data_IF_331423016453
#
_entry.id   IF_331423016453
#
_cell.length_a   1.000
_cell.length_b   1.000
_cell.length_c   1.000
_cell.angle_alpha   90.00
_cell.angle_beta   90.00
_cell.angle_gamma   90.00
#
_symmetry.space_group_name_H-M   'P 1'
#
loop_
_entity.id
_entity.type
_entity.pdbx_description
1 polymer ?
#
# COMPACT_ATOMS: atom_id res chain seq x y z
N UNK A 1 53.47 3.09 -46.17
CA UNK A 1 53.78 2.85 -45.47
C UNK A 1 53.30 3.37 -44.28
N UNK A 2 52.18 4.33 -44.42
CA UNK A 2 51.47 5.35 -43.21
C UNK A 2 50.00 4.69 -42.86
N UNK A 3 49.94 3.29 -42.36
CA UNK A 3 48.43 3.02 -41.93
C UNK A 3 48.61 2.22 -40.49
N UNK A 4 49.98 1.94 -39.99
CA UNK A 4 49.89 1.23 -39.01
C UNK A 4 49.67 1.99 -37.43
N UNK A 5 50.03 3.35 -37.55
CA UNK A 5 49.91 4.50 -36.90
C UNK A 5 49.00 4.99 -35.73
N UNK A 6 47.71 4.75 -36.45
CA UNK A 6 46.17 4.72 -35.80
C UNK A 6 45.64 4.25 -35.05
N UNK A 7 46.01 2.64 -35.57
CA UNK A 7 45.60 1.70 -34.42
C UNK A 7 45.80 1.70 -33.32
N UNK A 8 47.30 1.78 -33.49
CA UNK A 8 47.87 1.72 -32.11
C UNK A 8 47.64 2.67 -30.97
N UNK A 9 47.68 3.98 -31.24
CA UNK A 9 47.06 5.28 -30.74
C UNK A 9 45.79 5.07 -30.04
N UNK A 10 44.50 4.12 -30.52
CA UNK A 10 43.42 4.22 -30.08
C UNK A 10 43.48 3.15 -28.90
N UNK A 11 43.86 2.04 -29.18
CA UNK A 11 44.64 1.10 -28.18
C UNK A 11 45.34 1.34 -26.63
N UNK A 12 46.44 2.56 -27.10
CA UNK A 12 46.78 2.96 -26.21
C UNK A 12 45.76 4.12 -25.69
N UNK A 13 45.25 4.80 -26.12
CA UNK A 13 43.89 5.63 -25.54
C UNK A 13 43.53 4.86 -24.47
N UNK A 14 42.93 3.73 -24.84
CA UNK A 14 41.95 2.90 -24.13
C UNK A 14 43.02 2.36 -22.59
N UNK A 15 44.07 1.59 -23.05
CA UNK A 15 45.22 1.13 -22.06
C UNK A 15 45.19 2.24 -20.77
N UNK A 16 45.30 3.43 -21.23
CA UNK A 16 45.80 4.69 -20.58
C UNK A 16 44.58 5.16 -19.94
N UNK A 17 43.51 5.24 -20.71
CA UNK A 17 42.40 5.91 -19.77
C UNK A 17 42.49 5.11 -18.43
N UNK A 18 42.47 6.58 -17.24
CA UNK A 18 42.51 6.32 -15.87
C UNK A 18 40.93 6.20 -15.70
N UNK A 19 41.09 4.76 -14.80
CA UNK A 19 40.06 3.68 -14.50
C UNK A 19 39.02 5.17 -14.39
N UNK A 20 37.80 5.21 -14.71
CA UNK A 20 36.99 6.45 -14.21
C UNK A 20 36.09 5.57 -13.02
N UNK A 21 36.46 5.99 -11.90
CA UNK A 21 36.59 5.83 -10.77
C UNK A 21 34.60 6.10 -10.31
N UNK A 22 34.04 4.57 -10.00
CA UNK A 22 32.34 4.49 -10.20
C UNK A 22 31.65 5.59 -8.86
N UNK A 23 30.90 6.47 -9.37
CA UNK A 23 30.16 7.22 -8.76
C UNK A 23 29.10 6.90 -7.87
N UNK A 24 29.41 6.70 -6.22
CA UNK A 24 28.49 6.17 -5.44
C UNK A 24 27.00 6.76 -6.08
N UNK A 25 25.78 6.22 -4.92
CA UNK A 25 24.98 6.22 -5.11
C UNK A 25 24.80 7.46 -4.91
N UNK A 26 24.07 8.31 -6.27
CA UNK A 26 23.76 9.75 -5.84
C UNK A 26 22.71 10.21 -5.03
N UNK A 27 22.43 11.55 -5.30
CA UNK A 27 20.74 12.00 -4.74
C UNK A 27 19.88 11.91 -5.89
N UNK A 28 19.86 11.96 -7.08
CA UNK A 28 18.63 11.45 -7.83
C UNK A 28 17.99 10.00 -7.23
N UNK A 29 18.72 9.01 -7.46
CA UNK A 29 18.56 7.50 -6.91
C UNK A 29 17.84 7.77 -5.32
N UNK A 30 18.14 8.34 -4.76
CA UNK A 30 17.41 8.62 -3.18
C UNK A 30 16.39 9.24 -3.52
N UNK A 31 15.87 10.09 -4.15
CA UNK A 31 14.80 11.00 -4.66
C UNK A 31 13.97 9.85 -4.85
N UNK A 32 14.37 9.01 -5.89
CA UNK A 32 13.70 7.66 -6.23
C UNK A 32 13.21 6.57 -5.51
N UNK A 33 14.03 6.11 -4.32
CA UNK A 33 13.21 5.63 -3.64
C UNK A 33 12.75 6.02 -2.38
N UNK A 34 12.86 7.20 -2.08
CA UNK A 34 12.21 8.12 -1.35
C UNK A 34 10.62 8.18 -1.27
N UNK A 35 10.61 8.38 -2.93
CA UNK A 35 9.22 8.96 -3.41
C UNK A 35 8.48 7.74 -3.70
N UNK A 36 9.44 6.54 -3.65
CA UNK A 36 8.41 5.27 -3.71
C UNK A 36 8.30 4.43 -2.83
N UNK A 37 8.52 4.93 -1.67
CA UNK A 37 8.35 4.53 -0.28
C UNK A 37 7.51 5.01 0.56
N UNK A 38 7.64 6.36 0.05
CA UNK A 38 6.43 6.92 0.33
C UNK A 38 5.38 6.89 0.06
N UNK A 39 5.05 6.57 -1.62
CA UNK A 39 3.66 6.55 -1.79
C UNK A 39 3.55 4.77 -1.94
N UNK A 40 4.10 3.76 -1.66
CA UNK A 40 4.14 2.44 -0.78
C UNK A 40 3.18 2.78 0.66
N UNK A 41 3.84 3.84 1.08
CA UNK A 41 3.55 3.86 2.87
C UNK A 41 1.62 4.62 3.01
N UNK A 42 1.86 4.97 1.57
CA UNK A 42 0.16 6.11 1.80
C UNK A 42 -0.64 4.66 1.23
N UNK A 43 -0.31 4.38 0.44
CA UNK A 43 -1.24 3.20 -0.04
C UNK A 43 -1.75 2.12 1.33
N UNK A 44 -0.32 1.65 1.78
CA UNK A 44 -0.67 1.02 2.65
C UNK A 44 -1.17 1.35 3.84
N UNK A 45 -1.53 2.99 3.92
CA UNK A 45 -2.00 3.02 5.11
C UNK A 45 -3.27 4.00 4.91
N UNK A 46 -4.23 3.29 3.87
CA UNK A 46 -5.24 4.11 2.89
C UNK A 46 -5.18 5.68 2.69
N UNK A 47 -4.09 6.51 3.16
CA UNK A 47 -3.78 7.79 2.94
C UNK A 47 -3.77 8.36 1.06
N UNK A 48 -3.91 6.78 0.71
CA UNK A 48 -4.14 7.28 -0.80
C UNK A 48 -5.61 7.72 -1.72
N UNK A 49 -5.64 9.06 -1.97
CA UNK A 49 -7.19 9.13 -2.64
C UNK A 49 -7.05 8.83 -3.82
N UNK A 50 -7.86 7.85 -4.27
CA UNK A 50 -7.97 7.40 -5.31
C UNK A 50 -8.41 8.55 -7.22
N UNK A 51 -7.46 8.53 -7.91
CA UNK A 51 -7.77 9.65 -8.64
C UNK A 51 -8.88 9.00 -9.85
N UNK A 52 -9.20 7.82 -9.55
CA UNK A 52 -9.98 7.00 -10.38
C UNK A 52 -11.36 6.82 -10.49
N UNK A 53 -11.68 6.95 -9.09
CA UNK A 53 -13.59 6.90 -8.71
C UNK A 53 -13.32 5.57 -8.56
N UNK A 54 -14.95 4.71 -8.42
CA UNK A 54 -15.15 3.71 -7.58
C UNK A 54 -13.88 1.98 -8.34
N UNK A 55 -13.01 2.52 -9.14
CA UNK A 55 -12.53 0.72 -9.05
C UNK A 55 -11.31 0.94 -7.94
N UNK A 56 -11.85 0.88 -6.80
CA UNK A 56 -10.88 0.58 -5.85
C UNK A 56 -10.32 -0.42 -5.63
N UNK A 57 -9.96 -1.38 -5.84
CA UNK A 57 -8.98 -2.49 -5.75
C UNK A 57 -8.24 -2.87 -7.18
N UNK A 58 -8.12 -2.05 -8.13
CA UNK A 58 -7.21 -2.11 -8.89
C UNK A 58 -6.74 -1.13 -9.11
N UNK A 59 -6.73 0.27 -8.00
CA UNK A 59 -5.81 1.09 -8.01
C UNK A 59 -4.67 0.90 -7.23
N UNK A 60 -5.13 0.16 -5.70
CA UNK A 60 -3.72 -0.16 -4.95
C UNK A 60 -3.14 -1.41 -5.19
N UNK A 61 -3.38 -1.99 -6.08
CA UNK A 61 -2.81 -3.62 -6.55
C UNK A 61 -1.82 -2.49 -7.59
N UNK A 62 -2.33 -1.92 -8.64
CA UNK A 62 -1.44 -1.14 -9.83
C UNK A 62 -0.33 -0.31 -8.92
N UNK A 63 -0.96 0.76 -8.08
CA UNK A 63 -0.19 0.87 -7.43
C UNK A 63 1.40 0.33 -6.75
N UNK A 64 0.79 -0.64 -6.08
CA UNK A 64 1.88 -1.82 -5.82
C UNK A 64 2.56 -2.02 -6.43
N UNK A 65 2.31 -2.55 -7.81
CA UNK A 65 3.09 -2.95 -8.92
C UNK A 65 4.33 -2.10 -9.63
N UNK A 66 3.36 -0.59 -10.06
CA UNK A 66 4.47 0.42 -10.08
C UNK A 66 5.54 0.85 -8.84
N UNK A 67 4.92 0.69 -7.59
CA UNK A 67 5.63 1.29 -6.77
C UNK A 67 7.34 0.04 -6.45
N UNK A 68 6.64 -1.33 -6.48
CA UNK A 68 7.64 -2.77 -6.22
C UNK A 68 8.44 -2.49 -7.56
N UNK A 69 8.38 -2.24 -8.88
CA UNK A 69 8.82 -2.01 -9.92
C UNK A 69 9.98 -0.81 -9.89
N UNK A 70 9.56 0.13 -9.50
CA UNK A 70 10.64 1.48 -9.11
C UNK A 70 11.39 0.61 -8.20
N UNK A 71 11.29 0.55 -7.17
CA UNK A 71 11.99 -0.13 -6.12
C UNK A 71 13.25 -1.52 -6.34
N UNK A 72 12.49 -1.99 -6.97
CA UNK A 72 13.52 -2.91 -7.91
C UNK A 72 14.17 -2.37 -8.79
N UNK A 73 13.70 -1.76 -9.91
CA UNK A 73 14.95 -1.10 -10.66
C UNK A 73 15.94 -0.56 -9.99
N UNK A 74 15.61 0.93 -9.46
CA UNK A 74 16.44 1.30 -8.32
C UNK A 74 17.27 0.72 -7.33
N UNK A 75 16.97 -0.32 -6.37
CA UNK A 75 17.37 -0.91 -5.63
C UNK A 75 18.49 -1.77 -6.14
N UNK A 76 18.01 -2.18 -7.68
CA UNK A 76 19.27 -3.17 -8.60
C UNK A 76 20.40 -1.88 -9.23
N UNK A 77 20.10 -0.94 -9.72
CA UNK A 77 21.05 0.10 -9.55
C UNK A 77 21.76 0.10 -8.67
N UNK A 78 21.31 0.77 -6.97
CA UNK A 78 21.74 0.58 -5.82
C UNK A 78 22.84 -0.16 -5.87
N UNK A 79 22.29 -1.36 -5.77
CA UNK A 79 23.14 -2.85 -5.36
C UNK A 79 24.22 -2.24 -6.64
N UNK A 80 24.06 -2.51 -7.90
CA UNK A 80 25.23 -2.65 -9.12
C UNK A 80 26.03 -1.40 -8.41
N UNK A 81 26.10 -0.26 -8.28
CA UNK A 81 26.87 1.35 -7.79
C UNK A 81 27.77 0.82 -6.33
N UNK A 82 26.95 0.00 -5.40
CA UNK A 82 27.67 -0.06 -3.92
C UNK A 82 28.34 -1.10 -4.42
N UNK A 83 28.35 -2.39 -5.48
CA UNK A 83 29.26 -3.56 -5.40
C UNK A 83 30.48 -3.17 -6.23
N UNK A 84 30.22 -1.93 -7.14
CA UNK A 84 31.24 -0.96 -7.86
C UNK A 84 32.25 -0.27 -6.90
N UNK A 85 31.52 0.52 -6.34
CA UNK A 85 32.21 0.86 -5.24
C UNK A 85 33.26 0.48 -3.85
N UNK A 86 32.55 -0.43 -3.28
CA UNK A 86 33.01 -1.52 -2.30
C UNK A 86 34.24 -2.62 -2.79
N UNK A 87 33.50 -3.12 -3.75
CA UNK A 87 34.55 -4.97 -4.38
C UNK A 87 35.54 -3.95 -4.88
N UNK A 88 35.38 -2.89 -6.44
CA UNK A 88 36.36 -2.38 -7.33
C UNK A 88 37.23 -1.32 -6.45
N UNK A 89 36.83 -0.44 -5.74
CA UNK A 89 37.79 0.65 -5.29
C UNK A 89 37.83 0.72 -4.38
N UNK A 90 37.52 -0.48 -3.42
CA UNK A 90 38.00 -0.65 -2.17
C UNK A 90 37.38 0.06 -1.13
N UNK A 91 36.70 1.42 -1.82
CA UNK A 91 36.50 2.72 -0.93
C UNK A 91 34.98 2.59 -0.13
N UNK A 92 34.89 3.24 1.19
CA UNK A 92 33.73 3.31 1.70
C UNK A 92 33.21 4.48 1.66
N UNK A 93 31.70 4.68 1.39
CA UNK A 93 31.16 5.84 0.76
C UNK A 93 29.80 5.87 1.40
N UNK A 94 29.46 7.09 2.40
CA UNK A 94 28.42 7.13 3.21
C UNK A 94 27.00 6.64 2.39
N UNK A 95 27.07 7.42 1.52
CA UNK A 95 26.00 7.57 0.63
C UNK A 95 25.34 6.23 0.25
N UNK A 96 26.40 5.32 0.73
CA UNK A 96 25.66 3.59 0.66
C UNK A 96 24.11 3.72 1.23
N UNK A 97 24.03 4.25 2.25
CA UNK A 97 23.87 3.74 3.66
C UNK A 97 21.95 4.72 3.49
N UNK A 98 21.59 5.82 2.75
CA UNK A 98 20.41 6.64 2.62
C UNK A 98 19.20 5.77 2.25
N UNK A 99 19.67 4.98 1.22
CA UNK A 99 18.73 4.17 0.31
C UNK A 99 18.09 3.07 0.89
N UNK A 100 19.05 2.24 2.20
CA UNK A 100 18.61 1.03 2.98
C UNK A 100 17.55 1.88 4.16
N UNK A 101 18.09 2.85 4.54
CA UNK A 101 17.71 3.63 5.75
C UNK A 101 16.39 3.77 5.75
N UNK A 102 15.91 4.44 4.18
CA UNK A 102 14.35 4.93 3.91
C UNK A 102 13.87 4.07 3.70
N UNK A 103 14.41 2.75 3.40
CA UNK A 103 13.21 1.88 2.75
C UNK A 103 12.97 0.85 4.62
N UNK A 104 14.22 1.00 4.84
CA UNK A 104 14.06 0.11 6.44
C UNK A 104 13.09 0.77 7.10
N UNK A 105 13.08 2.18 7.16
CA UNK A 105 12.47 3.38 8.03
C UNK A 105 10.76 3.37 7.52
N UNK A 106 10.72 2.72 6.15
CA UNK A 106 9.10 2.88 5.80
C UNK A 106 8.67 1.75 5.82
N UNK A 107 9.77 0.52 6.06
CA UNK A 107 8.87 -0.53 6.27
C UNK A 107 8.62 -0.91 7.71
N UNK A 108 9.53 -0.01 8.53
CA UNK A 108 9.04 -0.43 10.57
C UNK A 108 7.59 0.68 10.56
N UNK A 109 7.67 1.92 9.45
CA UNK A 109 6.32 2.42 9.66
C UNK A 109 5.07 2.05 9.34
N UNK A 110 5.18 1.01 8.28
CA UNK A 110 4.00 0.13 7.68
C UNK A 110 3.41 -0.81 8.80
N UNK A 111 4.58 -1.67 9.46
CA UNK A 111 4.54 -3.03 10.10
C UNK A 111 4.22 -2.40 11.46
N UNK A 112 4.84 -1.08 12.70
CA UNK A 112 4.69 -0.63 13.90
C UNK A 112 4.28 0.86 13.58
N UNK A 113 4.07 1.56 12.38
CA UNK A 113 3.63 2.87 13.09
C UNK A 113 1.85 2.72 13.44
N UNK A 114 1.34 3.55 13.94
CA UNK A 114 0.27 3.82 14.31
C UNK A 114 -0.71 3.50 13.26
N UNK A 115 -1.44 2.83 13.91
CA UNK A 115 -2.79 2.39 12.74
C UNK A 115 -3.90 2.37 13.29
N UNK A 116 -5.33 3.57 12.65
CA UNK A 116 -6.48 3.43 12.41
C UNK A 116 -6.97 2.91 12.95
N UNK A 117 -7.99 2.31 13.92
CA UNK A 117 -8.75 0.76 13.96
C UNK A 117 -10.43 1.33 13.96
N UNK A 118 -10.56 0.16 13.57
CA UNK A 118 -12.20 0.67 13.52
C UNK A 118 -12.83 1.23 15.10
N UNK A 119 -12.18 0.75 16.24
CA UNK A 119 -12.44 1.05 17.51
C UNK A 119 -12.14 3.14 17.74
N UNK A 120 -11.05 3.34 17.12
CA UNK A 120 -10.53 4.88 16.94
C UNK A 120 -12.35 5.28 16.10
N UNK A 121 -12.47 5.26 15.45
CA UNK A 121 -13.39 5.34 14.74
C UNK A 121 -14.99 5.10 15.02
N UNK A 122 -15.29 4.18 16.15
CA UNK A 122 -16.45 3.84 15.95
C UNK A 122 -17.50 4.73 16.40
N UNK A 123 -17.41 6.02 17.17
CA UNK A 123 -18.43 6.96 17.41
C UNK A 123 -18.68 7.38 15.53
N UNK A 124 -18.39 7.62 15.13
CA UNK A 124 -18.74 7.96 13.88
C UNK A 124 -19.80 6.96 13.03
N UNK A 125 -19.01 5.73 12.82
CA UNK A 125 -19.84 4.51 12.58
C UNK A 125 -21.19 4.14 13.33
N UNK A 126 -20.99 4.96 14.60
CA UNK A 126 -22.37 4.42 15.45
C UNK A 126 -23.85 5.69 15.08
N UNK A 127 -22.75 7.08 14.75
CA UNK A 127 -24.06 7.91 14.25
C UNK A 127 -24.18 7.36 13.04
N UNK A 128 -23.81 7.16 11.53
CA UNK A 128 -24.83 6.27 10.97
C UNK A 128 -25.33 4.93 11.03
N UNK A 129 -25.09 4.23 12.02
CA UNK A 129 -25.60 3.60 12.26
C UNK A 129 -27.04 3.49 12.88
N UNK A 130 -27.25 4.34 13.84
CA UNK A 130 -28.47 4.50 14.41
C UNK A 130 -28.79 5.64 13.25
N UNK A 131 -28.64 6.55 12.25
CA UNK A 131 -29.24 7.26 11.10
C UNK A 131 -30.24 6.44 10.38
N UNK A 132 -29.38 5.55 10.10
CA UNK A 132 -30.08 4.15 8.91
C UNK A 132 -30.78 3.30 9.82
N UNK A 133 -30.90 2.87 10.71
CA UNK A 133 -31.81 2.29 12.05
C UNK A 133 -33.14 2.92 11.99
N UNK A 134 -33.02 4.07 12.63
CA UNK A 134 -34.35 5.12 12.80
C UNK A 134 -35.14 5.26 11.41
N UNK A 135 -34.33 5.53 10.31
CA UNK A 135 -34.87 5.63 8.65
C UNK A 135 -34.72 4.06 7.96
N UNK A 136 -35.65 3.01 8.03
CA UNK A 136 -35.49 1.74 7.46
C UNK A 136 -35.79 1.60 5.88
N UNK A 137 -35.11 1.24 4.97
CA UNK A 137 -34.81 1.80 3.91
C UNK A 137 -34.23 2.42 3.11
N UNK A 138 -33.17 3.15 3.80
CA UNK A 138 -32.39 4.23 3.42
C UNK A 138 -31.14 3.59 3.05
N UNK A 139 -30.14 3.93 2.39
CA UNK A 139 -28.58 3.48 2.20
C UNK A 139 -27.93 4.49 2.24
N UNK A 140 -26.65 4.18 2.16
CA UNK A 140 -25.59 4.99 1.76
C UNK A 140 -24.45 4.38 0.86
N UNK A 141 -24.27 4.98 -0.31
CA UNK A 141 -23.01 4.09 -1.05
C UNK A 141 -22.06 5.08 -1.00
N UNK A 142 -20.77 4.19 -0.91
CA UNK A 142 -19.59 5.18 -1.51
C UNK A 142 -19.50 6.72 -0.21
N UNK A 143 -18.69 6.18 0.67
CA UNK A 143 -18.20 7.33 1.54
C UNK A 143 -17.45 6.71 2.48
N UNK A 144 -16.34 7.95 2.91
CA UNK A 144 -15.41 7.32 4.15
C UNK A 144 -15.77 7.68 5.61
N UNK A 145 -15.29 6.94 6.28
CA UNK A 145 -14.60 6.88 7.80
C UNK A 145 -13.78 7.31 8.00
N UNK A 146 -12.96 8.26 7.91
CA UNK A 146 -11.74 8.39 8.55
C UNK A 146 -10.69 7.52 7.30
N UNK A 147 -9.60 6.30 7.13
CA UNK A 147 -9.11 5.67 6.77
C UNK A 147 -10.45 4.58 5.88
N UNK A 148 -11.09 4.34 6.41
CA UNK A 148 -12.32 3.32 6.15
C UNK A 148 -12.74 3.73 5.16
N UNK A 149 -12.72 3.32 3.60
CA UNK A 149 -13.78 3.32 2.32
C UNK A 149 -14.99 1.99 2.84
N UNK A 150 -16.25 2.79 2.48
CA UNK A 150 -17.18 2.12 2.96
C UNK A 150 -18.12 1.97 1.46
N UNK A 151 -18.27 0.99 0.98
CA UNK A 151 -19.21 0.58 -0.48
C UNK A 151 -20.31 0.83 0.08
N UNK A 152 -21.04 0.45 0.61
CA UNK A 152 -22.50 0.78 1.42
C UNK A 152 -22.59 0.36 2.48
N UNK A 153 -23.85 1.23 3.09
CA UNK A 153 -24.48 1.30 4.14
C UNK A 153 -25.05 0.91 4.48
N UNK A 154 -26.41 -0.19 5.12
CA UNK A 154 -27.27 -0.11 4.68
C UNK A 154 -28.33 -1.27 5.69
N UNK A 155 -29.65 -1.37 6.17
CA UNK A 155 -30.72 -2.39 7.16
C UNK A 155 -31.19 -3.17 6.10
N UNK A 156 -30.69 -4.52 6.02
CA UNK A 156 -31.27 -5.29 5.43
C UNK A 156 -32.40 -6.15 6.28
N UNK A 157 -31.82 -6.32 7.67
CA UNK A 157 -32.37 -7.28 8.56
C UNK A 157 -32.75 -6.18 9.92
N UNK A 158 -34.08 -5.69 10.00
CA UNK A 158 -34.58 -4.85 11.09
C UNK A 158 -33.96 -5.35 12.40
N UNK A 159 -33.16 -3.87 12.73
CA UNK A 159 -32.14 -3.34 13.72
C UNK A 159 -30.56 -4.24 13.66
N UNK A 160 -30.51 -4.30 12.88
CA UNK A 160 -28.98 -5.02 11.92
C UNK A 160 -28.25 -3.93 11.22
N UNK A 161 -27.09 -3.03 11.19
CA UNK A 161 -27.05 -2.39 9.92
C UNK A 161 -25.56 -2.88 9.43
N UNK A 162 -25.62 -3.22 7.94
CA UNK A 162 -24.49 -3.16 7.43
C UNK A 162 -23.43 -2.86 7.04
N UNK A 163 -22.06 -2.37 7.19
CA UNK A 163 -20.99 -1.83 6.89
C UNK A 163 -20.30 -2.29 5.77
N UNK A 164 -20.14 -2.16 4.48
CA UNK A 164 -19.12 -3.40 3.68
C UNK A 164 -18.02 -2.35 3.30
N UNK A 165 -17.24 -3.08 3.50
CA UNK A 165 -15.63 -2.70 3.53
C UNK A 165 -15.27 -2.79 2.12
N UNK A 166 -15.07 -1.68 1.42
CA UNK A 166 -14.77 -1.38 -0.22
C UNK A 166 -13.11 -2.20 -0.59
N UNK A 167 -12.66 -1.90 0.48
CA UNK A 167 -10.95 -2.58 0.37
C UNK A 167 -10.95 -4.14 0.53
N UNK A 168 -12.13 -4.61 0.95
CA UNK A 168 -12.05 -6.25 1.17
C UNK A 168 -13.06 -6.93 -0.03
N UNK A 169 -13.78 -6.44 -1.14
CA UNK A 169 -14.21 -6.79 -1.51
C UNK A 169 -13.11 -7.28 -3.13
N UNK A 170 -13.14 -8.69 -3.00
CA UNK A 170 -12.88 -9.59 -3.78
C UNK A 170 -12.97 -10.99 -4.87
N UNK A 171 -13.56 -10.73 -5.96
CA UNK A 171 -14.50 -11.93 -6.35
C UNK A 171 -15.53 -12.26 -5.64
N UNK A 172 -15.20 -13.12 -4.45
CA UNK A 172 -16.55 -13.88 -3.52
C UNK A 172 -16.79 -13.46 -2.44
N UNK A 173 -15.33 -12.63 -1.69
CA UNK A 173 -15.44 -12.13 -0.53
C UNK A 173 -15.97 -11.18 -0.24
N UNK A 174 -16.55 -10.77 0.95
CA UNK A 174 -17.01 -9.52 1.28
C UNK A 174 -16.94 -9.36 3.18
N UNK A 175 -16.19 -7.84 3.80
CA UNK A 175 -15.79 -8.04 4.69
C UNK A 175 -16.13 -6.73 4.98
N UNK A 176 -16.53 -6.14 6.41
CA UNK A 176 -17.43 -5.42 7.23
C UNK A 176 -17.74 -5.27 8.53
N UNK A 177 -18.12 -4.53 8.88
CA UNK A 177 -18.50 -4.38 10.21
C UNK A 177 -20.23 -4.38 10.04
N UNK A 178 -20.96 -4.97 11.41
CA UNK A 178 -22.12 -4.85 12.14
C UNK A 178 -22.56 -4.47 12.74
N UNK A 179 -23.98 -3.40 13.26
CA UNK A 179 -24.38 -2.60 14.09
C UNK A 179 -25.30 -3.40 14.37
N UNK A 180 -25.89 -4.60 15.26
CA UNK A 180 -26.20 -5.26 16.14
C UNK A 180 -26.69 -5.01 17.61
N UNK A 181 -27.55 -4.22 18.13
CA UNK A 181 -28.07 -4.16 19.53
C UNK A 181 -28.60 -4.40 20.56
N UNK A 182 -29.84 -5.47 19.67
CA UNK A 182 -30.32 -6.24 20.47
C UNK A 182 -30.07 -7.54 20.55
N UNK A 183 -29.67 -7.68 19.51
CA UNK A 183 -29.15 -9.93 19.35
C UNK A 183 -28.11 -9.54 18.75
N UNK A 184 -27.07 -10.86 18.74
CA UNK A 184 -26.21 -11.09 17.70
C UNK A 184 -26.53 -10.97 16.44
N UNK A 185 -25.89 -10.86 15.31
CA UNK A 185 -26.17 -10.66 14.23
C UNK A 185 -26.77 -11.79 13.67
N UNK A 186 -27.77 -12.25 12.78
CA UNK A 186 -28.47 -13.12 12.13
C UNK A 186 -28.17 -13.69 10.82
N UNK A 187 -27.12 -12.97 10.24
CA UNK A 187 -26.18 -13.22 8.80
C UNK A 187 -27.43 -12.82 7.89
N UNK A 188 -27.51 -11.93 6.85
CA UNK A 188 -27.84 -11.81 5.46
C UNK A 188 -27.56 -12.93 4.43
N UNK A 189 -28.65 -13.34 3.87
CA UNK A 189 -28.56 -14.75 2.75
C UNK A 189 -27.40 -15.01 2.10
N UNK A 190 -26.46 -15.53 2.92
CA UNK A 190 -25.17 -16.04 2.36
C UNK A 190 -25.33 -17.14 3.29
N UNK A 191 -25.31 -18.36 3.08
CA UNK A 191 -24.98 -19.65 3.81
C UNK A 191 -23.53 -19.27 5.02
N UNK A 192 -22.20 -19.18 4.33
CA UNK A 192 -21.15 -18.87 4.96
C UNK A 192 -20.79 -17.01 5.35
N UNK A 193 -21.87 -16.74 6.16
CA UNK A 193 -21.07 -15.98 7.39
C UNK A 193 -20.70 -16.18 8.01
N UNK A 194 -19.38 -15.52 8.78
CA UNK A 194 -18.98 -15.58 9.64
C UNK A 194 -19.01 -14.34 10.86
N UNK A 195 -19.42 -14.52 11.96
CA UNK A 195 -19.30 -13.20 12.90
C UNK A 195 -18.45 -12.66 14.06
N UNK A 196 -17.52 -12.07 13.88
CA UNK A 196 -16.53 -12.10 15.32
C UNK A 196 -16.87 -10.58 16.01
N UNK A 197 -17.47 -11.16 17.48
CA UNK A 197 -18.00 -9.91 18.40
C UNK A 197 -16.33 -8.86 18.57
N UNK A 198 -16.64 -7.73 18.61
CA UNK A 198 -15.51 -6.82 18.47
C UNK A 198 -16.28 -5.94 19.72
N UNK A 199 -16.86 -5.28 20.03
CA UNK A 199 -17.05 -4.21 21.21
C UNK A 199 -18.82 -3.60 21.34
N UNK A 200 -19.45 -3.81 22.69
CA UNK A 200 -21.00 -3.82 22.78
C UNK A 200 -21.45 -4.23 21.36
N UNK A 201 -22.47 -3.22 20.78
CA UNK A 201 -23.05 -3.84 19.65
C UNK A 201 -22.87 -3.88 18.45
N UNK A 202 -21.25 -4.00 18.52
CA UNK A 202 -20.47 -4.32 17.07
C UNK A 202 -19.82 -5.72 17.10
N UNK A 203 -19.97 -5.89 15.54
CA UNK A 203 -19.72 -7.53 14.86
C UNK A 203 -18.87 -6.68 13.47
N UNK A 204 -17.43 -7.48 13.51
CA UNK A 204 -16.69 -7.92 12.19
C UNK A 204 -17.42 -9.49 11.37
N UNK A 205 -17.95 -9.17 10.29
CA UNK A 205 -18.09 -10.09 9.55
C UNK A 205 -17.54 -10.15 8.57
N UNK A 206 -17.59 -11.80 7.97
CA UNK A 206 -17.12 -11.99 6.56
C UNK A 206 -17.66 -13.19 5.95
N UNK A 207 -17.99 -12.64 4.62
CA UNK A 207 -19.39 -13.28 3.96
C UNK A 207 -18.51 -13.81 2.61
N UNK A 208 -18.69 -15.42 2.48
CA UNK A 208 -18.24 -15.61 0.72
C UNK A 208 -19.71 -16.43 -0.16
N UNK A 209 -19.79 -15.10 -0.73
CA UNK A 209 -20.82 -16.04 -2.28
C UNK A 209 -19.99 -17.01 -2.79
N UNK A 210 -20.47 -17.79 -3.01
CA UNK A 210 -20.42 -19.40 -3.96
C UNK A 210 -21.74 -18.76 -5.20
N UNK A 211 -20.92 -18.87 -5.95
CA UNK A 211 -21.60 -18.74 -7.49
C UNK A 211 -21.91 -20.14 -8.07
#
# INVERSE_FOLDING_TARGET
MARRTSLDSWVYRRLTAEPTLAKPPGPILLTFVTVAAAVWVCVKRNFWPSPFGAHTWLDPLLAHLVVLAVLAVTGLIWAIRTLYVLGRDRRWSWWVLPAPIVVLSAFAFVVWGPSTTFLDKRVEFEAIAIDLRENPGTYRDEFEIGPFDIDRANSYTPGEVYFVDNSTIFFSFTSGWVYSPDHPPTGSASEDSSFTHLDGPWYEYESVYRF
#
